data_IF_842713905407
#
_entry.id   IF_842713905407
#
_cell.length_a   1.000
_cell.length_b   1.000
_cell.length_c   1.000
_cell.angle_alpha   90.00
_cell.angle_beta   90.00
_cell.angle_gamma   90.00
#
_symmetry.space_group_name_H-M   'P 1'
#
loop_
_entity.id
_entity.type
_entity.pdbx_description
1 polymer ?
#
# COMPACT_ATOMS: atom_id res chain seq x y z
N UNK A 1 68.34 22.12 1.04
CA UNK A 1 67.06 21.90 0.79
C UNK A 1 66.76 20.57 0.52
N UNK A 2 67.06 19.68 -0.49
CA UNK A 2 66.82 18.14 -1.09
C UNK A 2 66.74 17.53 -0.10
N UNK A 3 67.65 17.15 1.05
CA UNK A 3 67.53 16.33 2.21
C UNK A 3 66.17 16.65 2.82
N UNK A 4 65.29 17.54 3.35
CA UNK A 4 64.21 18.03 4.15
C UNK A 4 63.22 17.29 3.50
N UNK A 5 62.95 17.41 2.14
CA UNK A 5 61.90 17.42 1.14
C UNK A 5 62.00 15.86 0.89
N UNK A 6 63.14 15.46 0.78
CA UNK A 6 62.99 13.30 0.79
C UNK A 6 62.19 13.04 2.15
N UNK A 7 62.45 13.50 3.53
CA UNK A 7 62.63 13.15 5.16
C UNK A 7 60.96 13.43 4.72
N UNK A 8 60.19 14.80 4.46
CA UNK A 8 59.14 14.82 4.53
C UNK A 8 57.98 13.93 3.36
N UNK A 9 58.48 13.50 2.03
CA UNK A 9 58.11 12.18 1.18
C UNK A 9 57.77 10.75 2.30
N UNK A 10 58.98 10.68 2.83
CA UNK A 10 58.93 9.25 3.65
C UNK A 10 58.05 9.35 4.74
N UNK A 11 58.23 10.75 5.62
CA UNK A 11 57.70 10.37 6.32
C UNK A 11 55.73 10.43 5.99
N UNK A 12 55.48 10.85 5.13
CA UNK A 12 54.35 11.31 4.45
C UNK A 12 53.83 10.07 3.62
N UNK A 13 55.01 8.61 3.91
CA UNK A 13 54.10 7.53 2.73
C UNK A 13 54.10 6.61 4.01
N UNK A 14 54.81 6.81 4.75
CA UNK A 14 54.66 6.22 6.34
C UNK A 14 53.10 6.41 6.93
N UNK A 15 52.46 7.19 7.07
CA UNK A 15 51.60 7.79 7.66
C UNK A 15 50.45 7.45 6.82
N UNK A 16 50.55 7.66 5.41
CA UNK A 16 49.44 6.55 4.90
C UNK A 16 49.63 5.37 4.33
N UNK A 17 50.46 4.57 5.14
CA UNK A 17 51.06 3.10 5.09
C UNK A 17 50.34 2.94 6.25
N UNK A 18 50.38 3.65 7.29
CA UNK A 18 49.57 3.33 8.49
C UNK A 18 48.01 3.59 8.78
N UNK A 19 47.68 4.81 7.65
CA UNK A 19 45.93 4.79 7.70
C UNK A 19 45.58 3.99 6.86
N UNK A 20 46.12 3.14 6.25
CA UNK A 20 45.65 2.01 5.01
C UNK A 20 45.48 0.57 5.67
N UNK A 21 46.51 0.74 6.83
CA UNK A 21 46.71 -0.38 7.66
C UNK A 21 45.24 -0.08 9.03
N UNK A 22 45.40 0.58 9.51
CA UNK A 22 44.37 0.46 10.29
C UNK A 22 42.74 0.59 9.70
N UNK A 23 42.56 1.40 8.50
CA UNK A 23 41.31 1.24 7.90
C UNK A 23 40.57 -0.07 7.52
N UNK A 24 41.50 -1.30 7.36
CA UNK A 24 41.37 -3.00 7.21
C UNK A 24 40.90 -3.55 8.55
N UNK A 25 41.50 -3.29 9.80
CA UNK A 25 40.98 -3.86 10.55
C UNK A 25 39.81 -4.17 11.41
N UNK A 26 39.03 -2.72 11.52
CA UNK A 26 37.55 -2.83 11.07
C UNK A 26 36.59 -3.50 10.35
N UNK A 27 36.86 -3.61 9.66
CA UNK A 27 35.34 -4.57 8.77
C UNK A 27 36.18 -6.17 8.90
N UNK A 28 37.91 -6.60 8.68
CA UNK A 28 37.54 -7.81 9.21
C UNK A 28 37.00 -8.41 10.46
N UNK A 29 37.34 -7.77 11.61
CA UNK A 29 36.81 -8.25 12.82
C UNK A 29 35.34 -8.48 12.86
N UNK A 30 34.35 -7.02 12.17
CA UNK A 30 33.23 -7.18 12.13
C UNK A 30 32.62 -7.92 11.52
N UNK A 31 32.87 -8.67 10.53
CA UNK A 31 32.69 -10.14 9.65
C UNK A 31 32.78 -11.33 10.38
N UNK A 32 33.81 -10.76 11.34
CA UNK A 32 34.31 -12.05 12.28
C UNK A 32 33.43 -12.25 13.07
N UNK A 33 32.80 -11.43 13.83
CA UNK A 33 31.86 -11.10 14.83
C UNK A 33 30.52 -11.27 14.22
N UNK A 34 29.83 -10.85 12.98
CA UNK A 34 28.94 -11.24 12.76
C UNK A 34 28.84 -12.10 11.64
N UNK A 35 29.16 -12.92 11.20
CA UNK A 35 29.30 -14.04 9.79
C UNK A 35 28.23 -13.94 8.84
N UNK A 36 26.96 -14.00 9.65
CA UNK A 36 25.37 -13.90 9.01
C UNK A 36 25.44 -12.47 7.99
N UNK A 37 26.29 -11.83 8.67
CA UNK A 37 26.08 -10.14 7.76
C UNK A 37 26.92 -10.38 6.19
N UNK A 38 26.93 -11.26 5.75
CA UNK A 38 27.91 -11.37 4.92
C UNK A 38 28.06 -12.91 4.07
N UNK A 39 26.55 -13.41 4.31
CA UNK A 39 26.38 -14.91 3.85
C UNK A 39 25.33 -15.07 2.29
N UNK A 40 24.94 -13.72 1.99
CA UNK A 40 24.26 -13.59 0.76
C UNK A 40 23.19 -13.53 1.11
N UNK A 41 22.32 -14.03 2.29
CA UNK A 41 20.97 -14.24 2.58
C UNK A 41 20.25 -12.96 3.14
N UNK A 42 19.36 -13.23 3.45
CA UNK A 42 18.52 -12.19 3.54
C UNK A 42 18.71 -12.34 5.66
N UNK A 43 18.86 -10.76 6.34
CA UNK A 43 18.70 -11.24 7.87
C UNK A 43 17.90 -11.26 8.52
N UNK A 44 18.08 -12.56 9.34
CA UNK A 44 17.01 -12.54 10.80
C UNK A 44 17.08 -11.96 12.15
N UNK A 45 18.45 -11.65 12.20
CA UNK A 45 19.30 -10.90 12.90
C UNK A 45 18.33 -9.23 12.90
N UNK A 46 18.16 -8.51 14.25
CA UNK A 46 17.78 -7.19 14.35
C UNK A 46 18.95 -6.68 13.94
N UNK A 47 18.61 -5.30 13.42
CA UNK A 47 19.66 -4.35 12.46
C UNK A 47 20.42 -3.82 14.16
N UNK A 48 21.95 -4.06 13.47
CA UNK A 48 23.08 -3.74 14.27
C UNK A 48 23.50 -2.20 14.45
N UNK A 49 23.41 -1.67 12.92
CA UNK A 49 23.49 -0.44 12.45
C UNK A 49 22.60 0.27 12.42
N UNK A 50 22.25 2.09 13.13
CA UNK A 50 21.13 2.78 12.59
C UNK A 50 21.06 2.94 11.24
N UNK A 51 19.74 2.83 10.85
CA UNK A 51 19.46 3.37 9.18
C UNK A 51 18.22 3.86 9.15
N UNK A 52 18.43 5.20 10.00
CA UNK A 52 17.29 6.73 10.66
C UNK A 52 17.64 7.42 8.94
N UNK A 53 18.80 7.93 8.10
CA UNK A 53 18.97 8.73 7.16
C UNK A 53 18.22 7.84 5.69
N UNK A 54 18.70 6.18 5.71
CA UNK A 54 18.49 5.63 4.41
C UNK A 54 16.73 4.90 4.33
N UNK A 55 16.01 5.03 5.88
CA UNK A 55 14.52 4.91 6.13
C UNK A 55 14.12 6.41 5.87
N UNK A 56 14.30 7.29 6.36
CA UNK A 56 14.09 8.79 5.58
C UNK A 56 14.01 9.08 4.10
N UNK A 57 15.22 8.74 3.55
CA UNK A 57 15.82 8.55 2.24
C UNK A 57 13.98 7.82 1.40
N UNK A 58 14.06 6.35 2.05
CA UNK A 58 12.96 5.54 1.55
C UNK A 58 11.36 6.09 1.91
N UNK A 59 11.15 6.56 3.04
CA UNK A 59 9.94 7.06 3.10
C UNK A 59 9.39 8.67 2.13
N UNK A 60 10.59 9.10 1.79
CA UNK A 60 10.17 10.73 0.72
C UNK A 60 9.28 9.51 -1.08
N UNK A 61 9.41 8.03 -0.99
CA UNK A 61 9.35 7.94 -2.04
C UNK A 61 7.62 7.41 -1.99
N UNK A 62 7.38 6.98 -0.70
CA UNK A 62 5.97 7.03 -0.49
C UNK A 62 5.31 7.59 0.09
N UNK A 63 3.66 7.67 -0.59
CA UNK A 63 2.98 8.89 -0.40
C UNK A 63 1.52 8.45 -0.14
N UNK A 64 0.65 8.90 0.62
CA UNK A 64 -0.53 8.25 0.68
C UNK A 64 -1.45 8.98 -0.61
N UNK A 65 -2.39 7.64 -0.66
CA UNK A 65 -3.25 7.28 -1.62
C UNK A 65 -4.32 7.66 -1.11
N UNK A 66 -5.44 8.52 -1.58
CA UNK A 66 -7.33 8.53 -1.37
C UNK A 66 -7.64 8.78 -2.85
N UNK A 67 -9.20 7.40 -2.57
CA UNK A 67 -9.90 7.53 -3.45
C UNK A 67 -11.13 7.75 -3.05
N UNK A 68 -12.20 8.65 -4.07
CA UNK A 68 -13.26 8.82 -3.76
C UNK A 68 -13.98 8.51 -4.63
N UNK A 69 -15.39 7.66 -4.78
CA UNK A 69 -15.90 7.71 -5.59
C UNK A 69 -17.33 8.00 -5.70
N UNK A 70 -17.92 8.94 -6.19
CA UNK A 70 -19.41 9.46 -6.74
C UNK A 70 -20.69 8.70 -7.01
N UNK A 71 -21.23 8.74 -5.90
CA UNK A 71 -22.63 7.66 -6.68
C UNK A 71 -23.83 8.39 -6.87
N UNK A 72 -24.87 8.59 -7.65
CA UNK A 72 -25.96 8.62 -8.22
C UNK A 72 -26.84 7.59 -7.43
N UNK A 73 -27.34 7.74 -6.96
CA UNK A 73 -28.70 6.44 -6.37
C UNK A 73 -30.15 6.69 -6.51
N UNK A 74 -30.79 5.63 -7.16
CA UNK A 74 -32.11 6.35 -7.96
C UNK A 74 -33.09 5.06 -6.57
N UNK A 75 -33.84 5.80 -5.82
CA UNK A 75 -34.56 4.94 -4.68
C UNK A 75 -35.79 4.73 -5.09
N UNK A 76 -36.23 3.47 -4.92
CA UNK A 76 -37.80 2.95 -5.82
C UNK A 76 -38.68 2.92 -4.32
N UNK A 77 -40.10 2.94 -4.91
CA UNK A 77 -41.19 3.40 -3.51
C UNK A 77 -40.87 1.46 -3.33
N UNK A 78 -42.06 1.44 -2.18
CA UNK A 78 -42.27 0.23 -1.74
C UNK A 78 -43.81 -0.52 -2.65
N UNK A 79 -43.38 -1.23 -2.97
CA UNK A 79 -44.83 -2.12 -3.43
C UNK A 79 -44.63 -1.64 -5.41
N UNK A 80 -43.40 -0.86 -6.01
CA UNK A 80 -43.21 -0.84 -7.26
C UNK A 80 -42.76 -2.25 -7.72
N UNK A 81 -42.01 -3.06 -6.81
CA UNK A 81 -41.61 -4.59 -7.31
C UNK A 81 -40.90 -5.04 -8.98
N UNK A 82 -39.97 -3.71 -8.16
CA UNK A 82 -38.45 -3.05 -9.25
C UNK A 82 -37.65 -4.57 -9.33
N UNK A 83 -36.89 -5.35 -10.32
CA UNK A 83 -35.92 -6.21 -10.56
C UNK A 83 -35.01 -5.32 -10.99
N UNK A 84 -33.79 -6.25 -11.20
CA UNK A 84 -32.60 -5.80 -11.89
C UNK A 84 -32.69 -6.09 -13.10
N UNK A 85 -33.58 -7.11 -13.54
CA UNK A 85 -33.68 -7.10 -15.12
C UNK A 85 -34.29 -6.26 -15.85
N UNK A 86 -35.14 -4.85 -15.16
CA UNK A 86 -36.02 -4.03 -15.72
C UNK A 86 -35.07 -2.74 -14.97
N UNK A 87 -34.42 -2.70 -15.26
CA UNK A 87 -33.28 -1.40 -15.03
C UNK A 87 -32.52 -1.16 -16.52
N UNK A 88 -33.32 -0.33 -17.11
CA UNK A 88 -33.03 0.36 -17.90
C UNK A 88 -32.63 2.04 -17.88
N UNK A 89 -31.29 2.77 -18.90
CA UNK A 89 -31.16 4.19 -18.66
C UNK A 89 -33.21 4.84 -18.81
N UNK A 90 -33.60 4.42 -19.88
CA UNK A 90 -35.02 4.58 -19.84
C UNK A 90 -35.55 4.51 -18.67
N UNK A 91 -35.62 3.40 -18.07
CA UNK A 91 -36.56 3.49 -16.44
C UNK A 91 -36.23 4.16 -15.37
N UNK A 92 -34.78 4.29 -15.56
CA UNK A 92 -34.28 5.62 -14.55
C UNK A 92 -34.59 6.81 -14.73
N UNK A 93 -34.88 7.00 -15.94
CA UNK A 93 -35.48 8.78 -15.73
C UNK A 93 -36.77 9.01 -16.10
N UNK A 94 -37.69 7.86 -16.10
CA UNK A 94 -39.29 7.90 -16.20
C UNK A 94 -40.10 7.35 -15.22
N UNK A 95 -39.18 6.69 -14.20
CA UNK A 95 -40.19 5.83 -12.68
C UNK A 95 -39.27 6.09 -11.66
N UNK A 96 -38.47 7.23 -11.73
CA UNK A 96 -37.77 7.47 -10.47
C UNK A 96 -38.23 8.50 -9.57
N UNK A 97 -38.68 9.05 -8.99
CA UNK A 97 -39.02 10.33 -8.13
C UNK A 97 -37.89 10.69 -7.37
N UNK A 98 -37.45 10.14 -6.67
CA UNK A 98 -36.23 10.50 -6.18
C UNK A 98 -34.66 9.68 -6.10
N UNK A 99 -33.72 11.11 -6.55
CA UNK A 99 -32.48 10.61 -6.60
C UNK A 99 -31.92 11.44 -5.17
N UNK A 100 -30.73 10.34 -4.98
CA UNK A 100 -29.78 11.20 -3.19
C UNK A 100 -28.48 10.71 -4.02
N UNK A 101 -27.18 11.24 -4.03
CA UNK A 101 -26.17 11.35 -3.86
C UNK A 101 -24.91 11.22 -2.58
N UNK A 102 -24.41 10.11 -3.12
CA UNK A 102 -22.99 9.86 -1.84
C UNK A 102 -21.83 9.67 -2.21
N UNK A 103 -20.69 9.47 -1.33
CA UNK A 103 -19.50 9.29 -1.46
C UNK A 103 -18.97 8.20 -1.11
N UNK A 104 -18.33 7.20 -1.88
CA UNK A 104 -17.73 6.57 -0.99
C UNK A 104 -15.89 6.45 -1.06
N UNK A 105 -15.13 6.73 0.45
CA UNK A 105 -13.57 6.62 0.38
C UNK A 105 -12.93 5.89 0.22
N UNK A 106 -11.86 5.70 0.39
CA UNK A 106 -11.01 4.47 0.56
C UNK A 106 -9.33 5.42 0.60
N UNK A 107 -8.61 4.84 1.28
CA UNK A 107 -7.13 5.02 1.77
C UNK A 107 -6.19 4.40 1.98
N UNK A 108 -4.89 4.50 1.41
CA UNK A 108 -3.73 3.03 1.15
C UNK A 108 -2.43 4.41 0.85
N UNK A 109 -1.61 3.38 0.85
CA UNK A 109 -0.54 3.68 0.39
C UNK A 109 0.26 3.47 -0.72
N UNK A 110 0.81 4.25 -1.58
CA UNK A 110 1.60 4.40 -2.93
C UNK A 110 3.03 4.38 -2.96
N UNK A 111 4.00 4.13 -3.48
CA UNK A 111 5.42 4.14 -3.85
C UNK A 111 5.27 4.47 -4.84
N UNK A 112 6.33 5.77 -5.06
CA UNK A 112 7.01 6.18 -6.30
C UNK A 112 8.07 5.42 -6.73
N UNK A 113 7.31 4.60 -7.89
CA UNK A 113 8.72 4.07 -8.59
C UNK A 113 9.15 4.27 -9.97
N UNK A 114 8.61 5.19 -10.32
CA UNK A 114 9.24 6.06 -12.37
C UNK A 114 9.06 7.61 -11.87
N UNK A 115 9.82 8.45 -12.00
CA UNK A 115 9.88 9.60 -12.46
C UNK A 115 10.69 10.17 -13.70
N UNK A 116 10.71 10.28 -14.61
CA UNK A 116 10.92 10.64 -15.52
C UNK A 116 9.83 11.21 -16.60
N UNK A 117 10.64 12.06 -18.07
CA UNK A 117 9.79 13.10 -19.39
C UNK A 117 8.64 13.46 -18.62
N UNK A 118 8.93 14.56 -17.83
CA UNK A 118 7.49 14.93 -17.08
C UNK A 118 6.18 14.04 -16.87
N UNK A 119 6.48 12.56 -16.37
CA UNK A 119 5.60 11.66 -16.18
C UNK A 119 6.26 10.86 -14.96
N UNK A 120 5.18 10.91 -13.71
CA UNK A 120 5.48 9.62 -12.52
C UNK A 120 4.91 8.56 -12.40
N UNK A 121 4.87 7.63 -12.00
CA UNK A 121 3.59 6.54 -12.08
C UNK A 121 4.27 5.83 -10.21
N UNK A 122 3.04 5.17 -9.76
CA UNK A 122 3.11 4.98 -8.11
C UNK A 122 2.45 3.25 -8.05
N UNK A 123 3.17 2.58 -7.64
CA UNK A 123 2.73 1.15 -7.38
C UNK A 123 2.08 1.33 -6.29
N UNK A 124 0.57 0.56 -6.00
CA UNK A 124 -0.46 0.10 -5.15
C UNK A 124 -0.77 -0.71 -5.32
N UNK A 125 -2.15 -0.70 -4.18
CA UNK A 125 -3.20 -2.42 -4.02
C UNK A 125 -4.32 -1.56 -4.87
N UNK A 126 -4.87 -2.64 -6.04
CA UNK A 126 -6.19 -2.53 -6.84
C UNK A 126 -7.29 -2.40 -6.22
N UNK A 127 -7.47 -2.62 -4.50
CA UNK A 127 -8.61 -2.54 -3.63
C UNK A 127 -8.98 -1.03 -2.93
N UNK A 128 -7.35 -0.29 -3.07
CA UNK A 128 -7.23 0.83 -2.68
C UNK A 128 -8.13 1.83 -3.49
N UNK A 129 -8.07 1.82 -4.78
CA UNK A 129 -8.99 2.21 -5.92
C UNK A 129 -9.84 2.01 -6.15
N UNK A 130 -10.26 0.47 -6.00
CA UNK A 130 -11.38 0.02 -6.79
C UNK A 130 -12.53 -0.27 -5.93
N UNK A 131 -13.61 0.66 -6.51
CA UNK A 131 -15.08 0.55 -6.07
C UNK A 131 -16.03 0.00 -7.03
N UNK A 132 -17.30 -0.76 -7.06
CA UNK A 132 -18.06 -1.39 -7.61
C UNK A 132 -18.90 -0.45 -8.53
N UNK A 133 -18.74 -0.32 -10.06
CA UNK A 133 -19.43 0.28 -10.58
C UNK A 133 -21.10 0.69 -10.29
N UNK A 134 -21.76 -0.23 -9.67
CA UNK A 134 -23.26 -0.32 -9.62
C UNK A 134 -23.30 -1.36 -7.92
N UNK A 135 -24.34 -0.90 -7.20
CA UNK A 135 -24.51 -0.88 -5.84
C UNK A 135 -26.24 -0.84 -5.94
N UNK A 136 -26.47 -2.66 -5.77
CA UNK A 136 -27.82 -2.61 -4.65
C UNK A 136 -28.22 -2.81 -3.82
N UNK A 137 -29.26 -2.22 -3.76
CA UNK A 137 -30.21 -2.50 -2.30
C UNK A 137 -31.49 -2.86 -2.72
N UNK A 138 -32.09 -4.39 -1.26
CA UNK A 138 -32.93 -4.75 -1.95
C UNK A 138 -34.22 -4.53 -0.68
N UNK A 139 -35.09 -4.68 -1.18
CA UNK A 139 -36.29 -4.83 -0.07
C UNK A 139 -36.31 -5.50 1.09
N UNK A 140 -36.13 -5.76 1.87
CA UNK A 140 -37.04 -6.66 2.86
C UNK A 140 -38.07 -7.34 3.48
N UNK A 141 -38.08 -8.11 3.59
CA UNK A 141 -39.35 -8.78 4.15
C UNK A 141 -39.91 -8.84 5.64
N UNK A 142 -40.87 -9.28 6.03
CA UNK A 142 -41.35 -8.70 7.29
C UNK A 142 -40.61 -10.04 8.17
N UNK A 143 -39.82 -10.80 7.99
CA UNK A 143 -38.48 -11.92 8.52
C UNK A 143 -37.11 -11.06 8.75
N UNK A 144 -37.05 -9.53 8.25
CA UNK A 144 -35.59 -9.44 8.07
C UNK A 144 -34.79 -9.84 6.42
N UNK A 145 -35.34 -10.75 5.58
CA UNK A 145 -34.62 -11.46 4.56
C UNK A 145 -35.29 -10.49 3.66
N UNK A 146 -33.69 -10.29 2.87
CA UNK A 146 -33.57 -9.87 1.57
C UNK A 146 -34.36 -9.99 0.54
N UNK A 147 -35.71 -9.36 -0.55
CA UNK A 147 -36.25 -10.02 -1.71
C UNK A 147 -35.38 -9.70 -2.81
N UNK A 148 -36.39 -9.72 -4.30
CA UNK A 148 -35.67 -10.15 -4.90
C UNK A 148 -35.97 -8.79 -5.54
N UNK A 149 -37.02 -7.76 -5.18
CA UNK A 149 -37.17 -6.60 -5.39
C UNK A 149 -35.78 -5.28 -4.59
N UNK A 150 -35.26 -4.24 -5.86
CA UNK A 150 -34.89 -3.32 -5.25
C UNK A 150 -35.52 -2.35 -4.88
N UNK A 151 -34.97 -1.36 -3.41
CA UNK A 151 -35.10 -0.64 -2.66
C UNK A 151 -34.57 0.59 -3.27
N UNK A 152 -33.56 -0.26 -4.00
CA UNK A 152 -32.10 1.61 -4.95
C UNK A 152 -31.13 0.57 -5.72
N UNK A 153 -30.85 1.50 -6.37
CA UNK A 153 -29.89 1.58 -7.39
C UNK A 153 -28.84 2.41 -7.26
N UNK A 154 -27.55 2.88 -7.14
CA UNK A 154 -26.77 3.67 -6.97
C UNK A 154 -25.39 3.00 -8.17
N UNK A 155 -25.41 3.91 -8.72
CA UNK A 155 -24.34 3.96 -10.34
C UNK A 155 -23.51 4.91 -10.09
N UNK A 156 -22.16 4.70 -9.84
CA UNK A 156 -21.19 5.34 -10.19
C UNK A 156 -20.98 6.56 -11.24
N UNK A 157 -20.82 7.54 -10.50
CA UNK A 157 -21.32 8.60 -11.65
C UNK A 157 -19.39 9.52 -12.16
N UNK A 158 -19.03 9.39 -10.75
CA UNK A 158 -17.18 9.36 -11.06
C UNK A 158 -16.27 8.90 -9.95
N UNK A 159 -14.70 8.56 -10.50
CA UNK A 159 -14.02 8.27 -9.30
C UNK A 159 -12.56 9.28 -9.97
N UNK A 160 -12.70 9.85 -8.31
CA UNK A 160 -11.05 10.79 -8.46
C UNK A 160 -9.69 10.19 -7.33
N UNK A 161 -8.82 10.02 -8.03
CA UNK A 161 -7.87 9.03 -6.99
C UNK A 161 -6.64 10.62 -6.98
N UNK A 162 -6.36 10.65 -5.79
CA UNK A 162 -5.60 11.90 -5.14
C UNK A 162 -4.23 11.24 -4.36
N UNK A 163 -3.18 11.75 -4.45
CA UNK A 163 -1.79 11.13 -4.09
C UNK A 163 -1.47 12.61 -3.35
N UNK A 164 -1.63 12.43 -1.90
CA UNK A 164 -1.34 13.79 -0.94
C UNK A 164 0.05 14.72 -0.87
N UNK A 165 1.44 14.07 -1.46
CA UNK A 165 2.51 15.28 -1.44
C UNK A 165 2.30 15.11 -2.68
N UNK A 166 1.62 14.96 -3.82
CA UNK A 166 1.79 15.34 -4.61
C UNK A 166 1.31 16.96 -5.62
N UNK A 167 2.01 17.72 -6.52
CA UNK A 167 1.71 19.41 -6.53
C UNK A 167 0.29 19.09 -7.34
N UNK A 168 -0.15 20.54 -7.73
CA UNK A 168 -1.21 20.61 -8.72
C UNK A 168 -2.49 19.84 -8.11
N UNK A 169 -2.99 19.65 -6.49
CA UNK A 169 -3.72 18.87 -5.92
C UNK A 169 -3.71 17.12 -6.28
N UNK A 170 -2.35 16.83 -6.82
CA UNK A 170 -2.24 15.26 -6.85
C UNK A 170 -3.02 14.31 -7.45
N UNK A 171 -3.79 14.81 -8.03
CA UNK A 171 -4.69 13.95 -9.09
C UNK A 171 -4.27 13.24 -10.10
N UNK A 172 -4.68 11.63 -9.92
CA UNK A 172 -3.27 10.45 -10.66
C UNK A 172 -4.51 9.98 -11.50
N UNK A 173 -4.19 8.95 -12.67
CA UNK A 173 -4.60 8.23 -13.18
C UNK A 173 -4.56 7.18 -12.93
N UNK A 174 -5.56 6.12 -13.38
CA UNK A 174 -5.31 4.54 -13.40
C UNK A 174 -4.61 3.91 -14.70
N UNK A 175 -3.43 3.61 -14.73
CA UNK A 175 -2.62 3.33 -15.71
C UNK A 175 -2.77 1.40 -16.18
N UNK A 176 -2.91 1.17 -15.10
CA UNK A 176 -3.22 -0.42 -15.05
C UNK A 176 -2.98 -0.80 -13.62
N UNK A 177 -3.99 -2.11 -13.81
CA UNK A 177 -4.83 -2.94 -12.48
C UNK A 177 -4.46 -4.41 -12.89
N UNK A 178 -4.28 -5.04 -11.68
CA UNK A 178 -4.73 -6.77 -11.95
C UNK A 178 -5.64 -6.82 -10.65
N UNK A 179 -6.68 -6.89 -10.42
CA UNK A 179 -7.57 -7.06 -9.13
C UNK A 179 -7.21 -8.84 -8.72
N UNK A 180 -7.09 -9.91 -9.87
CA UNK A 180 -6.53 -11.05 -9.12
C UNK A 180 -5.61 -10.52 -8.48
N UNK A 181 -4.53 -10.67 -8.37
CA UNK A 181 -3.33 -10.60 -7.45
C UNK A 181 -2.68 -8.88 -6.61
N UNK A 182 -4.59 -8.08 -6.50
CA UNK A 182 -4.67 -6.92 -6.12
C UNK A 182 -3.50 -5.70 -6.12
N UNK A 183 -2.99 -5.72 -7.78
CA UNK A 183 -2.48 -4.85 -7.86
C UNK A 183 -2.85 -3.58 -8.73
N UNK A 184 -2.17 -2.20 -8.55
CA UNK A 184 -2.68 -1.65 -9.24
C UNK A 184 -0.99 -0.10 -9.94
N UNK A 185 -0.94 0.21 -11.16
CA UNK A 185 -0.02 1.30 -11.12
C UNK A 185 -0.94 2.73 -11.78
N UNK A 186 -0.60 3.48 -10.40
CA UNK A 186 -1.20 5.07 -10.65
C UNK A 186 -0.07 6.07 -11.51
N UNK A 187 -0.50 7.03 -11.99
CA UNK A 187 0.38 8.17 -12.90
C UNK A 187 -0.34 9.42 -13.25
N UNK A 188 0.59 10.07 -13.56
CA UNK A 188 0.75 11.19 -13.77
C UNK A 188 1.88 12.65 -14.80
N UNK A 189 0.73 13.00 -15.49
CA UNK A 189 1.73 13.61 -16.86
C UNK A 189 1.82 15.51 -16.11
N UNK A 190 2.86 15.93 -15.80
CA UNK A 190 2.85 17.45 -15.31
C UNK A 190 3.02 17.96 -16.88
N UNK A 191 2.96 19.58 -17.28
CA UNK A 191 3.11 20.20 -18.15
C UNK A 191 5.12 20.37 -18.19
N UNK A 192 5.66 20.41 -16.95
CA UNK A 192 7.06 20.39 -16.47
C UNK A 192 7.30 20.19 -15.33
N UNK A 193 8.47 19.02 -15.35
CA UNK A 193 9.09 18.71 -14.22
C UNK A 193 10.35 19.36 -14.10
N UNK A 194 10.48 20.86 -14.81
CA UNK A 194 12.20 21.58 -14.25
C UNK A 194 12.24 22.28 -13.11
N UNK A 195 11.30 21.99 -11.88
CA UNK A 195 11.42 22.71 -10.71
C UNK A 195 11.01 21.73 -9.90
N UNK A 196 10.17 20.37 -9.87
CA UNK A 196 9.74 19.47 -9.52
C UNK A 196 10.73 18.20 -9.38
N UNK A 197 10.96 17.93 -8.01
CA UNK A 197 11.96 16.29 -7.49
C UNK A 197 11.36 15.60 -7.38
N UNK A 198 10.87 14.11 -7.94
CA UNK A 198 9.93 13.32 -7.18
C UNK A 198 10.75 12.25 -7.25
N UNK A 199 11.47 12.00 -5.60
CA UNK A 199 11.97 10.94 -4.88
C UNK A 199 11.36 9.30 -5.42
N UNK A 200 11.86 8.76 -6.59
CA UNK A 200 11.64 7.42 -6.72
C UNK A 200 12.60 6.74 -5.87
N UNK A 201 11.64 5.47 -5.50
CA UNK A 201 12.35 4.78 -4.95
C UNK A 201 13.82 4.08 -4.98
N UNK A 202 14.76 3.71 -4.08
CA UNK A 202 16.13 4.10 -4.23
C UNK A 202 16.94 3.05 -4.17
N UNK A 203 16.32 1.38 -3.51
CA UNK A 203 16.79 0.36 -3.31
C UNK A 203 16.35 -0.97 -4.85
N UNK A 204 17.44 -1.70 -4.58
CA UNK A 204 16.89 -2.86 -5.90
C UNK A 204 16.35 -3.74 -5.23
N UNK A 205 15.26 -4.29 -6.03
CA UNK A 205 14.51 -5.34 -6.22
C UNK A 205 15.07 -6.49 -5.47
N UNK A 206 14.21 -7.05 -4.88
CA UNK A 206 14.84 -8.18 -4.03
C UNK A 206 14.41 -9.79 -4.58
N UNK A 207 14.39 -10.64 -3.81
CA UNK A 207 14.06 -11.81 -3.87
C UNK A 207 13.06 -12.78 -3.18
N UNK A 208 11.62 -12.47 -3.17
CA UNK A 208 10.80 -12.88 -1.89
C UNK A 208 10.35 -14.21 -1.65
N UNK A 209 10.99 -15.57 -2.68
CA UNK A 209 11.47 -16.37 -2.44
C UNK A 209 12.90 -17.10 -2.06
N UNK A 210 13.81 -16.29 -1.63
CA UNK A 210 14.72 -16.48 -0.63
C UNK A 210 14.49 -16.22 0.71
N UNK A 211 13.30 -15.46 0.66
CA UNK A 211 13.23 -15.18 2.52
C UNK A 211 12.45 -15.99 3.13
N UNK A 212 13.27 -16.04 4.39
CA UNK A 212 13.33 -17.50 5.37
C UNK A 212 12.15 -17.31 6.78
N UNK A 213 11.87 -17.99 7.12
CA UNK A 213 11.22 -17.97 8.44
C UNK A 213 12.32 -16.85 9.79
N UNK A 214 11.81 -16.17 10.17
CA UNK A 214 12.49 -14.70 11.10
C UNK A 214 13.17 -14.22 10.18
N UNK A 215 12.84 -13.64 8.88
CA UNK A 215 13.75 -13.26 7.78
C UNK A 215 13.23 -11.32 8.58
N UNK A 216 14.15 -10.48 9.03
CA UNK A 216 13.91 -8.83 9.25
C UNK A 216 13.28 -8.12 8.36
N UNK A 217 11.66 -7.71 8.35
CA UNK A 217 11.86 -6.88 7.18
C UNK A 217 11.14 -4.97 8.17
N UNK A 218 11.42 -4.49 7.04
CA UNK A 218 10.92 -2.98 7.17
C UNK A 218 9.57 -2.96 6.93
N UNK A 219 8.65 -2.22 6.83
CA UNK A 219 6.94 -1.79 6.44
C UNK A 219 7.10 -0.52 6.57
N UNK A 220 6.30 -0.02 5.64
CA UNK A 220 5.93 1.84 5.32
C UNK A 220 5.04 1.55 4.73
N UNK A 221 3.70 2.55 5.36
CA UNK A 221 2.91 3.05 4.98
C UNK A 221 2.12 4.05 5.68
N UNK A 222 0.82 4.31 5.62
CA UNK A 222 0.11 4.93 5.78
C UNK A 222 -1.28 5.25 6.96
N UNK A 223 -1.35 4.76 7.74
CA UNK A 223 -2.31 4.04 8.66
C UNK A 223 -2.71 5.40 9.29
N UNK A 224 -4.10 5.59 9.63
CA UNK A 224 -4.32 7.07 10.25
C UNK A 224 -4.00 7.80 9.27
N UNK A 225 -3.50 8.18 8.01
CA UNK A 225 -3.34 9.35 7.54
C UNK A 225 -1.95 9.85 8.18
N UNK A 226 -1.06 8.92 9.15
CA UNK A 226 0.63 8.70 9.25
C UNK A 226 1.49 8.63 8.31
N UNK A 227 1.95 9.11 8.10
CA UNK A 227 3.25 8.05 7.36
C UNK A 227 4.36 7.29 8.21
N UNK A 228 4.33 6.36 8.59
CA UNK A 228 4.98 5.25 9.53
C UNK A 228 5.80 4.08 8.72
N UNK A 229 7.21 3.74 9.65
CA UNK A 229 7.60 2.47 9.43
C UNK A 229 7.23 1.58 10.59
N UNK A 230 7.23 0.82 10.48
CA UNK A 230 6.72 -0.52 10.91
C UNK A 230 7.96 -1.60 10.57
N UNK A 231 8.25 -2.36 11.93
CA UNK A 231 9.33 -3.55 11.95
C UNK A 231 8.61 -4.99 12.48
N UNK A 232 9.03 -5.79 11.62
CA UNK A 232 8.43 -6.84 11.51
C UNK A 232 9.70 -8.14 11.29
N UNK A 233 9.10 -9.11 11.42
CA UNK A 233 9.48 -10.71 10.64
C UNK A 233 8.75 -11.62 9.76
N UNK A 234 9.19 -12.28 8.56
CA UNK A 234 8.68 -13.34 7.74
C UNK A 234 8.40 -14.27 8.68
N UNK A 235 6.86 -14.72 8.95
CA UNK A 235 6.35 -15.54 9.52
C UNK A 235 6.01 -16.80 8.98
N UNK A 236 5.69 -16.70 7.84
CA UNK A 236 5.32 -17.89 6.80
C UNK A 236 5.85 -17.20 5.18
N UNK A 237 6.87 -17.88 4.86
CA UNK A 237 7.35 -17.74 3.66
C UNK A 237 7.04 -18.50 2.99
N UNK A 238 6.81 -17.95 1.47
CA UNK A 238 6.95 -18.62 0.06
C UNK A 238 5.58 -19.72 0.21
N UNK A 239 4.09 -19.07 0.47
CA UNK A 239 3.22 -20.16 1.06
C UNK A 239 2.37 -20.54 -0.39
N UNK A 240 2.51 -20.25 -1.49
CA UNK A 240 1.69 -20.53 -2.80
C UNK A 240 2.54 -20.75 -3.50
N UNK A 241 3.99 -21.04 -3.36
CA UNK A 241 4.88 -21.46 -4.41
C UNK A 241 5.26 -20.00 -4.96
N UNK A 242 4.84 -18.89 -5.36
CA UNK A 242 4.84 -17.96 -5.94
C UNK A 242 5.49 -16.74 -5.35
N UNK A 243 6.03 -17.19 -3.86
CA UNK A 243 6.92 -16.02 -2.82
C UNK A 243 5.72 -15.20 -2.19
N UNK A 244 4.64 -15.34 -2.25
CA UNK A 244 3.58 -14.42 -1.20
C UNK A 244 3.82 -15.37 0.12
N UNK A 245 4.00 -14.02 1.34
CA UNK A 245 4.22 -14.64 2.80
C UNK A 245 3.19 -13.74 3.39
N UNK A 246 3.63 -14.10 4.54
CA UNK A 246 3.06 -13.43 6.19
C UNK A 246 4.28 -12.66 6.95
N UNK A 247 3.73 -11.74 7.61
CA UNK A 247 4.69 -10.84 8.41
C UNK A 247 3.81 -10.88 9.43
N UNK A 248 4.10 -10.76 10.48
CA UNK A 248 3.64 -10.43 11.69
C UNK A 248 4.10 -8.63 12.03
N UNK A 249 3.19 -7.88 11.25
CA UNK A 249 3.06 -6.50 11.78
C UNK A 249 1.99 -6.11 12.17
N UNK A 250 1.96 -5.24 13.40
CA UNK A 250 1.32 -4.32 13.78
C UNK A 250 0.67 -3.22 12.65
N UNK A 251 -0.19 -3.35 11.70
CA UNK A 251 -0.61 -2.84 10.46
C UNK A 251 -1.76 -2.49 10.83
N UNK A 252 -2.44 -1.42 10.07
CA UNK A 252 -3.89 -0.83 10.35
C UNK A 252 -4.24 -0.53 8.98
N UNK A 253 -5.44 -0.41 8.84
CA UNK A 253 -6.28 -0.23 7.13
C UNK A 253 -5.33 1.53 6.81
N UNK A 254 -4.99 1.67 5.46
CA UNK A 254 -4.00 2.69 4.65
C UNK A 254 -2.44 1.93 4.87
N UNK A 255 -1.88 0.83 5.60
CA UNK A 255 -1.05 0.28 4.63
C UNK A 255 -1.04 -0.56 3.85
N UNK A 256 -2.07 -0.69 3.11
CA UNK A 256 -2.24 -1.40 2.09
C UNK A 256 -1.79 -0.62 0.82
N UNK A 257 -0.83 -1.40 0.04
CA UNK A 257 -0.02 -0.82 -1.19
C UNK A 257 1.14 -0.22 -0.41
N UNK A 258 1.39 -0.34 0.84
CA UNK A 258 2.76 -0.16 1.50
C UNK A 258 4.15 -1.02 1.25
N UNK A 259 5.61 -0.22 0.87
CA UNK A 259 6.30 -1.03 0.91
C UNK A 259 6.67 -2.04 1.81
N UNK A 260 7.20 -2.80 1.32
CA UNK A 260 7.94 -4.46 2.37
C UNK A 260 9.42 -4.37 1.95
N UNK A 261 10.59 -4.13 2.72
CA UNK A 261 11.87 -4.06 2.47
C UNK A 261 12.82 -5.50 2.89
N UNK A 262 13.25 -6.22 2.62
CA UNK A 262 14.40 -6.83 3.24
C UNK A 262 15.56 -6.18 3.54
N UNK A 263 16.56 -6.77 4.41
CA UNK A 263 18.18 -6.58 4.35
C UNK A 263 18.97 -7.52 4.15
N UNK A 264 19.50 -7.40 2.91
CA UNK A 264 20.24 -8.59 2.61
C UNK A 264 22.14 -8.45 3.14
N UNK A 265 22.56 -9.11 3.67
CA UNK A 265 24.06 -8.32 4.29
C UNK A 265 24.41 -7.21 5.36
N UNK A 266 23.22 -6.78 5.54
CA UNK A 266 23.71 -5.79 6.50
C UNK A 266 23.02 -5.03 6.11
N UNK A 267 23.02 -3.79 6.81
CA UNK A 267 22.61 -2.11 6.29
C UNK A 267 23.74 -1.12 6.20
N UNK A 268 23.45 -0.93 4.90
CA UNK A 268 22.28 -0.57 4.32
C UNK A 268 21.58 -1.20 3.09
N UNK A 269 21.92 -2.43 2.93
CA UNK A 269 21.33 -3.30 2.00
C UNK A 269 20.06 -3.48 1.77
N UNK A 270 19.23 -2.57 1.38
CA UNK A 270 17.72 -2.68 1.61
C UNK A 270 17.29 -3.37 0.06
N UNK A 271 16.37 -4.40 0.12
CA UNK A 271 15.63 -4.66 -1.29
C UNK A 271 13.88 -4.80 -1.22
N UNK A 272 13.64 -4.36 -1.99
CA UNK A 272 11.89 -4.42 -2.31
C UNK A 272 11.65 -6.03 -2.16
N UNK A 273 10.78 -6.15 -1.27
CA UNK A 273 10.39 -8.06 -1.31
C UNK A 273 9.20 -7.90 -1.59
N UNK A 274 8.20 -6.81 -1.49
CA UNK A 274 6.67 -6.70 -1.58
C UNK A 274 6.03 -5.60 -1.23
N UNK A 275 5.00 -5.71 -1.52
CA UNK A 275 3.73 -4.25 -0.93
C UNK A 275 3.00 -5.26 0.39
N UNK A 276 2.17 -4.62 0.90
CA UNK A 276 1.24 -4.83 2.13
C UNK A 276 -0.25 -4.47 1.10
N UNK A 277 -0.39 -6.10 0.78
CA UNK A 277 -2.04 -6.36 0.40
C UNK A 277 -3.24 -6.45 1.54
N UNK A 278 -2.95 -6.39 2.51
CA UNK A 278 -4.33 -6.59 3.42
C UNK A 278 -3.81 -7.26 4.56
N UNK A 279 -4.86 -6.82 5.43
CA UNK A 279 -4.80 -7.24 7.29
C UNK A 279 -6.26 -8.42 6.32
N UNK A 280 -6.14 -9.76 7.06
CA UNK A 280 -7.13 -10.17 7.23
C UNK A 280 -8.48 -9.63 8.08
N UNK A 281 -9.41 -9.53 7.16
CA UNK A 281 -10.85 -8.74 7.62
C UNK A 281 -11.85 -10.63 7.67
N UNK A 282 -12.50 -10.03 9.05
CA UNK A 282 -13.99 -10.66 9.30
C UNK A 282 -15.09 -10.30 9.47
N UNK A 283 -15.87 -10.27 8.43
CA UNK A 283 -17.40 -9.55 8.97
C UNK A 283 -17.87 -10.23 9.42
N UNK A 284 -18.87 -9.62 10.26
CA UNK A 284 -20.04 -10.31 11.31
C UNK A 284 -20.94 -8.97 11.22
N UNK A 285 -22.22 -9.64 11.04
CA UNK A 285 -23.37 -8.67 11.50
C UNK A 285 -23.86 -9.09 13.33
N UNK A 286 -23.49 -7.37 13.81
CA UNK A 286 -24.34 -7.43 14.76
C UNK A 286 -25.26 -6.71 14.84
N UNK A 287 -26.12 -6.79 16.17
CA UNK A 287 -27.27 -5.94 16.34
C UNK A 287 -26.88 -5.23 17.24
N UNK A 288 -27.05 -3.82 16.88
CA UNK A 288 -26.94 -2.32 17.70
C UNK A 288 -27.76 -1.82 17.80
N UNK A 289 -28.19 -1.12 19.13
CA UNK A 289 -28.83 0.07 18.73
C UNK A 289 -28.96 1.73 18.38
N UNK A 290 -29.72 2.10 17.90
CA UNK A 290 -29.14 3.30 17.30
C UNK A 290 -28.12 3.97 18.19
N UNK A 291 -27.21 4.78 17.41
CA UNK A 291 -26.22 5.81 17.85
C UNK A 291 -26.26 6.87 18.43
N UNK A 292 -26.54 7.13 19.62
CA UNK A 292 -26.69 8.01 20.63
C UNK A 292 -25.89 9.52 20.31
N UNK A 293 -26.16 10.58 20.36
CA UNK A 293 -25.34 11.65 19.69
C UNK A 293 -25.07 12.14 20.92
N UNK A 294 -23.30 12.83 21.40
CA UNK A 294 -23.20 13.51 22.39
C UNK A 294 -22.99 12.74 23.55
N UNK A 295 -22.71 13.39 24.33
CA UNK A 295 -22.46 11.93 25.54
C UNK A 295 -23.68 11.62 26.21
N UNK A 296 -24.24 10.68 25.43
CA UNK A 296 -25.32 9.71 26.03
C UNK A 296 -24.60 9.02 25.67
N UNK A 297 -24.89 7.76 26.92
CA UNK A 297 -24.67 6.14 26.81
C UNK A 297 -25.95 5.38 27.31
N UNK A 298 -26.27 4.51 26.92
CA UNK A 298 -27.20 3.17 27.50
C UNK A 298 -26.59 2.95 28.60
N UNK A 299 -27.56 2.46 29.49
CA UNK A 299 -26.94 1.76 30.52
C UNK A 299 -26.73 0.39 30.75
N UNK A 300 -25.95 -0.09 31.34
CA UNK A 300 -25.39 -1.54 31.07
C UNK A 300 -26.53 -2.14 32.20
N UNK A 301 -27.07 -1.73 33.12
CA UNK A 301 -28.06 -2.38 34.00
C UNK A 301 -29.21 -2.32 33.56
N UNK A 302 -30.05 -1.35 33.09
CA UNK A 302 -30.79 -1.92 31.93
C UNK A 302 -31.25 -2.09 30.99
N UNK A 303 -32.41 -3.25 31.08
CA UNK A 303 -32.34 -3.99 29.03
C UNK A 303 -32.94 -3.09 28.14
N UNK A 304 -32.24 -3.26 27.67
CA UNK A 304 -32.27 -2.14 26.31
C UNK A 304 -34.02 -2.57 25.93
N UNK A 305 -34.94 -2.16 25.20
CA UNK A 305 -36.27 -1.86 24.80
C UNK A 305 -36.53 -1.23 23.62
N UNK A 306 -35.71 -1.07 22.94
CA UNK A 306 -35.71 0.10 21.58
C UNK A 306 -35.31 -0.81 20.83
N UNK A 307 -35.14 -0.04 19.32
CA UNK A 307 -35.11 -0.64 17.82
C UNK A 307 -33.62 -1.50 17.88
N UNK A 308 -33.27 -2.33 17.57
CA UNK A 308 -31.92 -2.76 17.13
C UNK A 308 -31.87 -2.45 15.79
N UNK A 309 -30.18 -2.43 14.98
CA UNK A 309 -30.17 -2.32 13.46
C UNK A 309 -29.22 -3.45 13.40
N UNK A 310 -28.95 -4.11 11.88
CA UNK A 310 -27.93 -4.87 12.04
C UNK A 310 -26.81 -4.51 10.87
N UNK A 311 -25.86 -4.11 11.88
CA UNK A 311 -24.48 -3.49 11.39
C UNK A 311 -23.51 -4.26 11.20
N UNK A 312 -23.26 -4.20 9.79
CA UNK A 312 -22.37 -5.03 8.97
C UNK A 312 -20.70 -4.57 10.36
N UNK A 313 -19.88 -5.08 11.27
CA UNK A 313 -18.82 -4.91 11.65
C UNK A 313 -17.36 -5.94 10.89
N UNK A 314 -16.87 -5.19 10.88
CA UNK A 314 -15.27 -5.78 10.51
C UNK A 314 -14.19 -6.20 11.64
N UNK A 315 -14.19 -6.94 11.92
CA UNK A 315 -12.77 -7.32 12.78
C UNK A 315 -11.84 -7.88 12.35
N UNK A 316 -10.44 -6.72 12.22
CA UNK A 316 -9.47 -6.63 11.84
C UNK A 316 -8.90 -7.58 12.72
N UNK A 317 -7.97 -8.39 11.78
CA UNK A 317 -6.81 -9.44 12.84
C UNK A 317 -5.77 -9.09 12.94
N UNK A 318 -5.25 -7.79 14.10
CA UNK A 318 -4.15 -7.16 13.75
C UNK A 318 -2.95 -7.83 13.89
N UNK A 319 -1.87 -7.86 13.83
CA UNK A 319 -0.92 -8.26 13.72
C UNK A 319 -0.10 -9.92 12.97
N UNK A 320 -0.97 -9.84 11.68
CA UNK A 320 -0.61 -10.41 10.62
C UNK A 320 -1.39 -9.30 9.46
N UNK A 321 -0.08 -9.91 8.60
CA UNK A 321 -0.43 -9.43 7.08
C UNK A 321 0.03 -10.04 6.14
N UNK A 322 -0.85 -10.12 4.80
CA UNK A 322 -0.19 -10.89 3.66
C UNK A 322 0.34 -9.87 2.49
N UNK A 323 1.77 -10.32 2.23
CA UNK A 323 2.26 -9.17 1.23
C UNK A 323 2.82 -9.84 -0.13
N UNK A 324 2.00 -9.37 -1.42
CA UNK A 324 2.51 -9.30 -2.54
C UNK A 324 3.94 -9.49 -3.19
N UNK A 325 4.68 -10.53 -3.27
CA UNK A 325 6.09 -10.34 -3.84
C UNK A 325 6.24 -9.78 -4.62
N UNK A 326 7.75 -9.42 -5.14
CA UNK A 326 8.04 -8.63 -5.93
C UNK A 326 7.95 -9.36 -7.28
N UNK A 327 8.09 -10.83 -7.14
CA UNK A 327 8.47 -11.24 -8.24
C UNK A 327 6.43 -11.35 -9.21
N UNK A 328 5.72 -11.38 -7.92
CA UNK A 328 3.99 -11.44 -8.83
C UNK A 328 4.34 -9.53 -9.65
N UNK A 329 4.92 -8.63 -9.08
CA UNK A 329 4.62 -7.53 -8.92
C UNK A 329 5.44 -6.86 -10.87
N UNK A 330 6.62 -8.34 -10.25
CA UNK A 330 7.25 -7.85 -11.75
C UNK A 330 6.52 -8.25 -12.84
N UNK A 331 5.96 -9.53 -12.41
CA UNK A 331 4.87 -10.20 -13.65
C UNK A 331 4.02 -9.44 -14.25
N UNK A 332 3.41 -8.85 -13.33
CA UNK A 332 2.09 -7.56 -13.76
C UNK A 332 2.24 -6.35 -14.40
N UNK A 333 4.13 -5.97 -13.85
CA UNK A 333 4.62 -4.95 -14.72
C UNK A 333 5.06 -5.13 -16.19
N UNK A 334 5.45 -6.38 -16.71
CA UNK A 334 5.66 -7.17 -17.72
C UNK A 334 4.56 -7.60 -18.45
N UNK A 335 3.45 -7.99 -18.27
CA UNK A 335 2.21 -8.28 -18.63
C UNK A 335 1.43 -6.71 -19.27
N UNK A 336 1.73 -5.63 -18.17
CA UNK A 336 1.36 -4.30 -18.83
C UNK A 336 2.71 -3.68 -19.98
N UNK A 337 3.61 -4.14 -20.18
CA UNK A 337 4.59 -3.01 -20.80
C UNK A 337 4.54 -2.50 -22.02
N UNK A 338 3.49 -2.90 -22.94
CA UNK A 338 3.37 -2.37 -24.22
C UNK A 338 2.38 -1.44 -23.60
N UNK A 339 1.22 -1.69 -23.06
CA UNK A 339 0.00 -0.43 -22.80
C UNK A 339 0.57 0.49 -21.67
N UNK A 340 1.72 0.36 -20.98
CA UNK A 340 2.80 1.33 -20.47
C UNK A 340 3.39 2.04 -21.22
N UNK A 341 4.40 1.29 -22.13
CA UNK A 341 4.77 2.23 -23.24
C UNK A 341 4.28 2.85 -23.96
N UNK A 342 3.06 2.62 -24.68
CA UNK A 342 2.05 3.38 -25.37
C UNK A 342 1.50 4.67 -24.40
N UNK A 343 1.70 4.44 -23.46
CA UNK A 343 1.60 5.68 -22.67
C UNK A 343 2.59 6.76 -22.13
N UNK A 344 3.99 6.05 -22.60
CA UNK A 344 4.84 6.77 -23.15
C UNK A 344 5.80 7.01 -21.27
N UNK A 345 5.52 5.25 -20.55
CA UNK A 345 5.97 5.08 -19.40
C UNK A 345 7.20 3.41 -19.79
N UNK A 346 8.37 4.20 -19.63
CA UNK A 346 9.69 3.25 -19.55
C UNK A 346 9.84 2.42 -18.43
N UNK A 347 9.18 1.29 -18.52
CA UNK A 347 9.05 -0.06 -17.46
C UNK A 347 10.73 -0.19 -17.21
N UNK A 348 11.33 -0.42 -17.62
CA UNK A 348 12.91 -0.73 -17.41
C UNK A 348 13.51 0.45 -16.86
N UNK A 349 12.76 1.25 -16.67
CA UNK A 349 13.09 2.39 -15.46
C UNK A 349 12.51 2.39 -14.53
N UNK A 350 11.50 1.42 -14.31
CA UNK A 350 10.76 1.23 -12.96
C UNK A 350 11.70 0.93 -11.68
N UNK A 351 11.80 1.41 -10.41
CA UNK A 351 12.75 1.09 -9.44
C UNK A 351 14.09 1.85 -9.86
#
# INVERSE_FOLDING_TARGET
MAAKISFYKRFLLIVIFFILIFSGCSSMVYKSAFPTLSDGKYDSEFPYKGSSEELERIGESVERINCIAFYKTYVFNSGTDVKISDITEEFLEKNVNNVSYFDKTSSGTGTIIYSLNNKIALLTCAHVISFPDTIYSHFTDEKGKFTKYLESISIRDRQMIYVAGLPYGGEVELLAIDNEHDLAVLGHTYPSLQDLNFPVFPYPKGEAKQLEWGTFVYVFGYPMNYKMVSKAIVSSPNMDGHGSFLIDAVVNKGFSGGIVLGIRDGIPNFEFVGIIRSIPEESEYVLEPEKLKGNINYSSVVPYKGDVYAIEKEDLKYGIAKVIPIDVIEEFLNANKEKLSDLGYDIDKFF
#
